data_IF_954929391514
#
_entry.id   IF_954929391514
#
_cell.length_a   1.000
_cell.length_b   1.000
_cell.length_c   1.000
_cell.angle_alpha   90.00
_cell.angle_beta   90.00
_cell.angle_gamma   90.00
#
_symmetry.space_group_name_H-M   'P 1'
#
loop_
_entity.id
_entity.type
_entity.pdbx_description
1 polymer ?
#
# COMPACT_ATOMS: atom_id res chain seq x y z
N UNK A 1 23.67 -15.76 9.72
CA UNK A 1 24.68 -16.27 11.10
C UNK A 1 25.89 -16.22 10.13
N UNK A 2 26.86 -15.24 10.89
CA UNK A 2 27.98 -15.25 10.85
C UNK A 2 29.30 -16.68 10.86
N UNK A 3 29.69 -16.42 9.16
CA UNK A 3 30.78 -17.40 8.68
C UNK A 3 31.93 -17.59 9.43
N UNK A 4 32.28 -18.31 10.33
CA UNK A 4 33.18 -19.02 11.37
C UNK A 4 32.63 -19.15 12.30
N UNK A 5 31.95 -19.49 12.80
CA UNK A 5 31.42 -19.73 14.40
C UNK A 5 31.31 -21.12 14.21
N UNK A 6 32.00 -22.09 14.16
CA UNK A 6 31.81 -23.33 14.60
C UNK A 6 31.43 -24.08 16.18
N UNK A 7 30.80 -24.04 16.88
CA UNK A 7 30.66 -24.77 17.99
C UNK A 7 30.08 -23.87 19.19
N UNK A 8 30.00 -22.40 18.77
CA UNK A 8 29.71 -21.69 20.12
C UNK A 8 28.34 -22.08 20.49
N UNK A 9 28.24 -21.71 21.43
CA UNK A 9 27.05 -22.11 22.34
C UNK A 9 26.61 -20.34 22.78
N UNK A 10 25.83 -20.01 22.06
CA UNK A 10 25.54 -18.36 22.21
C UNK A 10 24.39 -18.55 22.95
N UNK A 11 25.23 -18.18 24.21
CA UNK A 11 23.91 -17.55 25.50
C UNK A 11 22.66 -16.89 24.96
N UNK A 12 21.52 -17.06 25.34
CA UNK A 12 20.64 -16.32 24.43
C UNK A 12 19.79 -14.96 25.48
N UNK A 13 20.87 -13.97 24.61
CA UNK A 13 20.29 -12.74 25.44
C UNK A 13 19.28 -12.54 25.05
N UNK A 14 18.51 -12.21 26.49
CA UNK A 14 17.24 -11.73 26.83
C UNK A 14 16.86 -10.39 25.77
N UNK A 15 17.60 -9.40 25.47
CA UNK A 15 17.61 -8.18 24.74
C UNK A 15 17.94 -8.35 23.52
N UNK A 16 18.59 -9.55 22.86
CA UNK A 16 18.84 -9.71 21.70
C UNK A 16 17.65 -10.07 21.00
N UNK A 17 16.75 -11.07 21.56
CA UNK A 17 15.75 -12.09 21.78
C UNK A 17 14.90 -11.24 21.36
N UNK A 18 14.58 -9.96 22.48
CA UNK A 18 13.22 -9.00 22.07
C UNK A 18 13.53 -8.19 21.47
N UNK A 19 14.83 -7.69 20.81
CA UNK A 19 15.40 -6.54 19.89
C UNK A 19 15.48 -7.03 18.36
N UNK A 20 15.74 -8.48 18.24
CA UNK A 20 15.02 -9.23 16.83
C UNK A 20 14.23 -10.07 16.64
N UNK A 21 13.35 -10.15 17.84
CA UNK A 21 11.91 -10.83 17.34
C UNK A 21 11.08 -10.28 16.26
N UNK A 22 10.64 -11.28 15.33
CA UNK A 22 10.27 -10.78 14.01
C UNK A 22 8.92 -10.31 14.64
N UNK A 23 8.71 -9.40 13.80
CA UNK A 23 6.96 -8.91 14.59
C UNK A 23 5.94 -10.49 14.20
N UNK A 24 5.38 -10.93 15.04
CA UNK A 24 3.99 -12.10 14.32
C UNK A 24 4.10 -11.57 13.05
N UNK A 25 3.17 -12.63 12.65
CA UNK A 25 2.64 -12.35 11.26
C UNK A 25 1.35 -11.78 11.33
N UNK A 26 1.18 -11.16 11.16
CA UNK A 26 -0.22 -10.45 10.99
C UNK A 26 -1.46 -11.67 11.09
N UNK A 27 -2.21 -11.35 11.60
CA UNK A 27 -3.52 -12.31 11.84
C UNK A 27 -4.11 -12.28 10.02
N UNK A 28 -4.37 -13.68 9.06
CA UNK A 28 -4.28 -13.19 7.78
C UNK A 28 -5.66 -13.03 8.39
N UNK A 29 -6.50 -11.80 7.95
CA UNK A 29 -7.84 -11.54 7.57
C UNK A 29 -8.00 -12.74 6.24
N UNK A 30 -9.72 -13.24 6.33
CA UNK A 30 -10.19 -13.15 4.89
C UNK A 30 -9.82 -12.19 3.99
N UNK A 31 -9.12 -12.65 2.42
CA UNK A 31 -9.08 -11.93 1.47
C UNK A 31 -9.93 -10.60 1.64
N UNK A 32 -9.93 -9.44 1.85
CA UNK A 32 -11.16 -8.39 1.80
C UNK A 32 -11.36 -8.04 0.20
N UNK A 33 -11.54 -8.92 -0.81
CA UNK A 33 -11.59 -8.94 -2.17
C UNK A 33 -13.09 -9.25 -2.48
N UNK A 34 -13.43 -7.69 -3.12
CA UNK A 34 -14.89 -7.11 -3.39
C UNK A 34 -15.28 -8.08 -4.41
N UNK A 35 -16.49 -8.15 -4.82
CA UNK A 35 -17.22 -9.22 -5.61
C UNK A 35 -17.24 -8.40 -6.83
N UNK A 36 -18.19 -7.03 -6.64
CA UNK A 36 -18.36 -6.37 -7.77
C UNK A 36 -17.06 -5.26 -8.45
N UNK A 37 -17.18 -5.47 -9.41
CA UNK A 37 -15.92 -4.31 -10.39
C UNK A 37 -16.47 -2.76 -10.09
N UNK A 38 -15.48 -2.33 -9.31
CA UNK A 38 -15.12 -0.93 -8.77
C UNK A 38 -16.16 -0.32 -7.60
N UNK A 39 -16.55 -1.85 -6.89
CA UNK A 39 -16.75 -1.63 -5.54
C UNK A 39 -15.63 -0.96 -4.31
N UNK A 40 -14.64 -1.48 -4.69
CA UNK A 40 -13.37 -0.86 -3.83
C UNK A 40 -11.63 -0.73 -4.95
N UNK A 41 -11.56 0.52 -4.92
CA UNK A 41 -10.41 1.31 -5.55
C UNK A 41 -9.52 1.07 -4.75
N UNK A 42 -8.18 0.52 -4.61
CA UNK A 42 -6.63 0.91 -3.64
C UNK A 42 -6.09 2.35 -4.68
N UNK A 43 -6.11 2.79 -3.98
CA UNK A 43 -4.95 3.80 -4.99
C UNK A 43 -3.91 4.30 -3.60
N UNK A 44 -2.34 4.34 -4.02
CA UNK A 44 -1.26 4.26 -3.81
C UNK A 44 -0.25 5.94 -4.55
N UNK A 45 0.48 6.67 -4.11
CA UNK A 45 1.46 7.23 -4.56
C UNK A 45 3.18 6.58 -4.43
N UNK A 46 3.35 5.90 -5.17
CA UNK A 46 4.64 5.60 -5.70
C UNK A 46 5.74 6.46 -6.04
N UNK A 47 6.93 6.43 -5.47
CA UNK A 47 7.92 6.98 -6.04
C UNK A 47 7.89 7.26 -7.94
N UNK A 48 9.42 7.82 -8.10
CA UNK A 48 10.01 7.94 -9.29
C UNK A 48 9.58 7.17 -10.50
N UNK A 49 8.48 6.61 -10.97
CA UNK A 49 8.79 5.86 -12.26
C UNK A 49 9.63 6.37 -13.58
N UNK A 50 9.74 5.46 -14.19
CA UNK A 50 10.19 5.70 -15.63
C UNK A 50 9.08 5.98 -16.61
N UNK A 51 7.59 6.07 -16.07
CA UNK A 51 7.03 5.89 -17.70
C UNK A 51 6.00 6.74 -17.19
N UNK A 52 5.44 7.20 -15.91
CA UNK A 52 4.77 8.36 -15.69
C UNK A 52 5.17 9.39 -14.18
N UNK A 53 5.53 9.68 -14.40
CA UNK A 53 5.91 10.89 -13.21
C UNK A 53 5.09 12.04 -13.26
N UNK A 54 4.60 11.67 -12.07
CA UNK A 54 3.86 13.13 -11.41
C UNK A 54 4.89 14.21 -11.30
N UNK A 55 4.80 15.51 -11.44
CA UNK A 55 6.02 16.31 -10.97
C UNK A 55 5.19 16.60 -9.52
N UNK A 56 4.34 16.92 -9.03
CA UNK A 56 4.17 16.92 -7.60
C UNK A 56 3.20 16.29 -7.00
N UNK A 57 3.00 16.18 -5.82
CA UNK A 57 2.22 15.13 -5.12
C UNK A 57 0.47 15.90 -5.35
N UNK A 58 0.80 17.41 -4.96
CA UNK A 58 -1.13 18.35 -5.75
C UNK A 58 -1.38 17.61 -7.16
N UNK A 59 -0.92 16.74 -7.81
CA UNK A 59 -1.36 16.82 -8.80
C UNK A 59 -2.35 15.20 -8.63
N UNK A 60 -1.99 14.30 -8.20
CA UNK A 60 -2.66 13.01 -7.31
C UNK A 60 -4.07 12.87 -7.83
N UNK A 61 -4.53 14.47 -7.26
CA UNK A 61 -6.36 14.20 -7.13
C UNK A 61 -6.70 14.44 -8.51
N UNK A 62 -6.28 15.25 -9.27
CA UNK A 62 -6.94 15.66 -10.40
C UNK A 62 -6.58 14.62 -12.19
N UNK A 63 -5.41 13.65 -11.37
CA UNK A 63 -5.17 12.36 -12.33
C UNK A 63 -5.92 11.66 -12.33
N UNK A 64 -6.32 11.06 -10.57
CA UNK A 64 -7.25 10.32 -10.13
C UNK A 64 -8.30 10.56 -10.93
N UNK A 65 -8.69 11.79 -11.03
CA UNK A 65 -10.68 11.96 -11.56
C UNK A 65 -10.65 11.68 -12.91
N UNK A 66 -9.28 12.15 -13.95
CA UNK A 66 -9.11 11.44 -14.90
C UNK A 66 -9.22 10.27 -14.85
N UNK A 67 -8.33 9.31 -14.39
CA UNK A 67 -8.89 7.93 -14.14
C UNK A 67 -9.85 7.24 -13.92
N UNK A 68 -10.75 8.01 -12.99
CA UNK A 68 -11.92 7.79 -12.29
C UNK A 68 -12.96 7.71 -13.86
N UNK A 69 -12.67 8.38 -14.35
CA UNK A 69 -13.73 8.89 -15.51
C UNK A 69 -13.18 7.89 -16.40
N UNK A 70 -12.45 7.77 -17.08
CA UNK A 70 -11.53 6.89 -17.75
C UNK A 70 -12.58 5.38 -17.29
N UNK A 71 -12.04 4.63 -16.63
CA UNK A 71 -12.64 3.62 -15.73
C UNK A 71 -14.36 3.20 -15.56
N UNK A 72 -15.12 4.53 -15.09
CA UNK A 72 -16.46 4.64 -15.17
C UNK A 72 -17.18 4.13 -16.66
N UNK A 73 -16.36 5.24 -17.43
CA UNK A 73 -16.70 4.96 -18.86
C UNK A 73 -16.62 3.23 -19.48
N UNK A 74 -15.60 3.07 -18.89
CA UNK A 74 -14.93 2.04 -20.01
C UNK A 74 -15.98 0.55 -19.45
N UNK A 75 -16.36 0.61 -18.37
CA UNK A 75 -17.25 -0.30 -17.38
C UNK A 75 -18.40 -0.25 -17.19
N UNK A 76 -18.84 0.92 -17.44
CA UNK A 76 -20.14 1.67 -17.18
C UNK A 76 -21.00 1.35 -15.68
N UNK A 77 -19.73 1.35 -14.98
CA UNK A 77 -20.44 1.07 -13.29
C UNK A 77 -19.68 2.41 -12.75
N UNK A 78 -19.82 2.59 -10.84
CA UNK A 78 -19.49 3.44 -10.67
C UNK A 78 -18.68 3.33 -9.23
N UNK A 79 -17.56 4.01 -9.33
CA UNK A 79 -16.22 3.79 -8.40
C UNK A 79 -17.00 4.32 -6.86
N UNK A 80 -17.55 3.01 -5.83
CA UNK A 80 -18.26 3.14 -4.56
C UNK A 80 -17.38 3.46 -3.49
N UNK A 81 -16.01 3.24 -3.81
CA UNK A 81 -15.66 3.59 -2.45
C UNK A 81 -13.65 3.35 -2.48
N UNK A 82 -13.23 4.08 -2.33
CA UNK A 82 -11.74 4.63 -2.55
C UNK A 82 -11.05 4.40 -1.31
N UNK A 83 -9.87 3.69 -1.44
CA UNK A 83 -9.00 3.62 -0.17
C UNK A 83 -7.62 3.76 -0.66
N UNK A 84 -6.87 5.08 0.06
CA UNK A 84 -5.64 5.20 0.42
C UNK A 84 -4.87 5.03 1.43
N UNK A 85 -3.41 5.24 1.34
CA UNK A 85 -2.85 5.62 2.93
C UNK A 85 -3.32 7.12 3.21
N UNK A 86 -3.16 7.29 4.79
CA UNK A 86 -3.72 8.86 4.60
C UNK A 86 -2.52 9.88 4.83
N UNK A 87 -2.10 10.11 3.55
CA UNK A 87 -1.11 10.76 3.02
C UNK A 87 -0.97 12.06 2.66
N UNK A 88 -2.67 12.21 2.79
CA UNK A 88 -3.00 13.52 2.53
C UNK A 88 -3.16 14.09 1.11
N UNK A 89 -2.55 13.33 -0.25
CA UNK A 89 -2.49 13.50 -1.25
C UNK A 89 -3.93 14.00 -1.75
N UNK A 90 -4.77 13.14 -1.12
CA UNK A 90 -6.28 13.23 -1.83
C UNK A 90 -7.10 13.90 -0.85
N UNK A 91 -6.56 15.05 -0.22
CA UNK A 91 -7.34 16.17 0.41
C UNK A 91 -8.01 17.53 -0.30
N UNK A 92 -9.18 17.43 -0.55
CA UNK A 92 -9.76 18.46 -1.10
C UNK A 92 -11.15 18.18 -1.43
N UNK A 93 -12.34 18.79 -2.08
CA UNK A 93 -13.48 18.52 -2.85
C UNK A 93 -13.04 16.93 -3.70
N UNK A 94 -13.81 16.29 -3.70
CA UNK A 94 -14.31 14.98 -4.65
C UNK A 94 -15.56 15.71 -5.45
N UNK A 95 -15.28 16.74 -6.01
CA UNK A 95 -16.33 17.33 -6.94
C UNK A 95 -16.15 16.62 -7.96
#
# INVERSE_FOLDING_TARGET
MLPGLKNAELEKCSHCMAGKQTRVSFKKHPPSRKSELLELVHSDVCGPLKVYVLKTKDQVLEKFKQFQALVERQSGKKVKCIRSDNGGEYCGPFD
#
